data_IF_300975707200
#
_entry.id   IF_300975707200
#
_cell.length_a   1.000
_cell.length_b   1.000
_cell.length_c   1.000
_cell.angle_alpha   90.00
_cell.angle_beta   90.00
_cell.angle_gamma   90.00
#
_symmetry.space_group_name_H-M   'P 1'
#
loop_
_entity.id
_entity.type
_entity.pdbx_description
1 polymer ?
#
# COMPACT_ATOMS: atom_id res chain seq x y z
N UNK A 1 7.71 -23.98 -11.85
CA UNK A 1 6.69 -23.98 -10.53
C UNK A 1 7.00 -22.59 -9.78
N UNK A 2 6.49 -21.27 -10.45
CA UNK A 2 6.66 -20.54 -9.25
C UNK A 2 5.73 -20.82 -7.99
N UNK A 3 6.51 -20.65 -6.71
CA UNK A 3 6.13 -20.38 -5.58
C UNK A 3 4.95 -19.76 -5.40
N UNK A 4 3.82 -19.40 -4.64
CA UNK A 4 2.42 -18.72 -4.43
C UNK A 4 3.20 -17.87 -3.07
N UNK A 5 4.56 -17.66 -2.74
CA UNK A 5 5.06 -16.97 -1.77
C UNK A 5 6.18 -16.08 -2.63
N UNK A 6 6.43 -16.00 -3.91
CA UNK A 6 7.64 -15.15 -4.38
C UNK A 6 6.73 -13.58 -4.44
N UNK A 7 5.60 -13.23 -4.44
CA UNK A 7 4.73 -12.36 -4.72
C UNK A 7 4.54 -11.33 -3.00
N UNK A 8 5.41 -10.24 -3.17
CA UNK A 8 5.03 -9.54 -1.57
C UNK A 8 3.00 -9.27 -1.61
N UNK A 9 2.51 -9.33 -0.44
CA UNK A 9 2.10 -9.35 0.17
C UNK A 9 1.00 -7.55 -0.51
N UNK A 10 1.58 -6.75 -0.80
CA UNK A 10 1.61 -5.76 -0.76
C UNK A 10 1.11 -5.08 -2.43
N UNK A 11 1.23 -6.05 -3.34
CA UNK A 11 1.10 -6.24 -4.73
C UNK A 11 -0.67 -7.32 -4.91
N UNK A 12 -0.45 -7.05 -4.27
CA UNK A 12 -1.92 -8.45 -4.41
C UNK A 12 -3.10 -7.99 -4.04
N UNK A 13 -4.51 -7.89 -4.37
CA UNK A 13 -5.47 -7.46 -4.39
C UNK A 13 -6.42 -8.09 -2.70
N UNK A 14 -6.35 -7.06 -1.87
CA UNK A 14 -6.95 -7.52 -0.69
C UNK A 14 -8.40 -7.85 -0.57
N UNK A 15 -8.84 -8.98 -0.38
CA UNK A 15 -10.22 -9.17 -0.45
C UNK A 15 -10.27 -10.01 0.85
N UNK A 16 -11.34 -8.75 1.89
CA UNK A 16 -11.57 -9.11 3.20
C UNK A 16 -13.06 -9.85 3.26
N UNK A 17 -13.13 -10.83 3.70
CA UNK A 17 -14.76 -11.51 4.19
C UNK A 17 -14.99 -11.54 5.53
N UNK A 18 -16.21 -10.67 5.73
CA UNK A 18 -16.72 -10.27 7.01
C UNK A 18 -17.73 -10.89 6.86
N UNK A 19 -18.72 -11.09 8.36
CA UNK A 19 -19.87 -11.71 9.00
C UNK A 19 -19.26 -12.38 10.12
N UNK A 20 -20.70 -12.29 10.71
CA UNK A 20 -21.40 -12.77 12.21
C UNK A 20 -20.42 -14.60 12.26
N UNK A 21 -19.93 -14.40 13.53
CA UNK A 21 -19.76 -16.10 13.97
C UNK A 21 -20.94 -17.33 13.29
N UNK A 22 -20.01 -18.26 13.27
CA UNK A 22 -20.69 -19.02 12.56
C UNK A 22 -21.53 -18.97 10.90
N UNK A 23 -21.37 -17.83 10.28
CA UNK A 23 -22.10 -17.30 9.45
C UNK A 23 -21.32 -18.68 8.13
N UNK A 24 -20.16 -18.74 8.27
CA UNK A 24 -19.83 -19.67 7.32
C UNK A 24 -18.29 -19.35 6.37
N UNK A 25 -18.10 -18.09 6.79
CA UNK A 25 -16.85 -17.12 6.14
C UNK A 25 -15.75 -18.58 6.29
N UNK A 26 -15.09 -18.86 6.73
CA UNK A 26 -13.95 -20.23 6.81
C UNK A 26 -14.29 -20.99 5.54
N UNK A 27 -15.91 -21.65 5.23
CA UNK A 27 -15.88 -22.50 5.20
C UNK A 27 -16.05 -21.96 3.07
N UNK A 28 -16.92 -20.67 3.06
CA UNK A 28 -16.78 -20.18 2.01
C UNK A 28 -15.25 -19.78 1.27
N UNK A 29 -14.57 -19.12 1.93
CA UNK A 29 -12.87 -19.23 1.86
C UNK A 29 -12.50 -20.56 0.64
N UNK A 30 -12.90 -21.64 1.49
CA UNK A 30 -12.44 -22.85 1.10
C UNK A 30 -13.09 -23.31 -0.02
N UNK A 31 -14.22 -23.11 -0.14
CA UNK A 31 -14.82 -23.13 -1.48
C UNK A 31 -14.89 -22.29 -2.70
N UNK A 32 -14.48 -20.89 -2.42
CA UNK A 32 -14.18 -20.29 -3.08
C UNK A 32 -12.35 -20.56 -4.24
N UNK A 33 -12.06 -20.98 -3.38
CA UNK A 33 -10.16 -21.43 -3.36
C UNK A 33 -10.11 -22.82 -4.22
N UNK A 34 -11.08 -23.89 -4.20
CA UNK A 34 -11.23 -24.87 -4.76
C UNK A 34 -10.14 -25.88 -3.54
N UNK A 35 -9.79 -25.56 -3.04
CA UNK A 35 -8.69 -26.30 -1.91
C UNK A 35 -9.38 -26.25 -0.14
N UNK A 36 -9.30 -27.45 -0.13
CA UNK A 36 -9.80 -28.17 1.15
C UNK A 36 -8.69 -27.32 2.29
N UNK A 37 -8.48 -26.46 2.73
CA UNK A 37 -7.86 -25.32 3.64
C UNK A 37 -8.38 -26.16 4.79
N UNK A 38 -7.69 -26.71 5.84
CA UNK A 38 -7.43 -27.28 6.88
C UNK A 38 -7.41 -25.36 7.80
N UNK A 39 -8.46 -25.10 8.35
CA UNK A 39 -8.46 -23.71 8.99
C UNK A 39 -8.46 -23.94 10.47
N UNK A 40 -6.69 -24.85 10.55
CA UNK A 40 -6.95 -25.37 11.72
C UNK A 40 -5.68 -23.82 12.38
N UNK A 41 -5.69 -23.40 13.20
CA UNK A 41 -5.23 -23.23 14.27
C UNK A 41 -5.15 -23.98 15.29
N UNK A 42 -3.48 -24.65 15.18
CA UNK A 42 -3.24 -25.65 16.24
C UNK A 42 -3.65 -24.93 18.16
N UNK A 43 -4.24 -23.89 18.58
CA UNK A 43 -4.46 -23.39 19.85
C UNK A 43 -5.97 -23.12 19.98
N UNK A 44 -6.79 -24.35 20.01
CA UNK A 44 -7.97 -23.58 20.71
C UNK A 44 -7.37 -22.38 21.65
N UNK A 45 -8.45 -21.35 21.46
CA UNK A 45 -9.05 -19.80 21.83
C UNK A 45 -8.26 -18.90 21.12
N UNK A 46 -7.18 -19.04 19.79
CA UNK A 46 -6.88 -17.80 19.12
C UNK A 46 -7.39 -17.20 17.88
N UNK A 47 -8.78 -17.41 18.23
CA UNK A 47 -9.87 -16.59 16.73
C UNK A 47 -10.85 -15.43 16.87
N UNK A 48 -9.08 -14.29 17.64
CA UNK A 48 -8.76 -12.82 17.77
C UNK A 48 -8.20 -12.03 16.90
N UNK A 49 -7.18 -12.50 16.25
CA UNK A 49 -6.94 -12.02 14.92
C UNK A 49 -7.09 -12.55 13.27
N UNK A 50 -7.10 -11.21 12.74
CA UNK A 50 -7.35 -11.38 11.06
C UNK A 50 -6.41 -12.36 10.65
N UNK A 51 -7.12 -13.41 9.66
CA UNK A 51 -6.22 -14.61 9.22
C UNK A 51 -6.20 -14.25 7.87
N UNK A 52 -4.44 -14.05 7.69
CA UNK A 52 -4.67 -13.89 6.13
C UNK A 52 -3.63 -14.88 5.46
N UNK A 53 -4.46 -15.07 4.07
CA UNK A 53 -3.91 -16.11 3.23
C UNK A 53 -3.72 -15.83 2.15
N UNK A 54 -2.72 -16.25 1.22
CA UNK A 54 -1.85 -15.74 -0.15
C UNK A 54 -2.51 -16.75 -1.03
N UNK A 55 -3.29 -16.41 -2.16
CA UNK A 55 -3.78 -17.34 -3.34
C UNK A 55 -3.81 -16.90 -4.10
N UNK A 56 -4.48 -17.82 -5.56
CA UNK A 56 -4.78 -17.16 -6.76
C UNK A 56 -5.94 -16.83 -7.20
N UNK A 57 -6.79 -16.14 -7.86
CA UNK A 57 -8.21 -16.03 -8.52
C UNK A 57 -8.44 -15.60 -9.76
N UNK A 58 -8.37 -16.73 -10.71
CA UNK A 58 -8.34 -16.57 -11.98
C UNK A 58 -9.70 -15.57 -12.21
N UNK A 59 -9.60 -14.63 -12.99
CA UNK A 59 -8.74 -13.73 -14.58
C UNK A 59 -8.07 -12.94 -12.85
N UNK A 60 -7.92 -12.30 -12.30
CA UNK A 60 -7.82 -11.75 -10.83
C UNK A 60 -6.42 -11.97 -10.87
N UNK A 61 -5.95 -12.90 -10.51
CA UNK A 61 -4.21 -13.24 -10.29
C UNK A 61 -4.37 -13.22 -8.94
N UNK A 62 -3.11 -13.10 -8.30
CA UNK A 62 -2.77 -13.32 -6.74
C UNK A 62 -3.54 -12.29 -6.05
N UNK A 63 -4.21 -12.84 -4.82
CA UNK A 63 -5.04 -12.29 -4.15
C UNK A 63 -4.87 -12.71 -2.64
N UNK A 64 -4.74 -11.49 -1.43
CA UNK A 64 -4.96 -11.91 -0.47
C UNK A 64 -6.29 -11.78 0.31
N UNK A 65 -6.88 -12.98 0.62
CA UNK A 65 -7.79 -13.25 1.54
C UNK A 65 -7.58 -13.14 2.90
N UNK A 66 -8.62 -12.24 3.52
CA UNK A 66 -8.55 -11.58 4.93
C UNK A 66 -9.78 -12.07 5.71
N UNK A 67 -9.86 -13.64 6.68
CA UNK A 67 -10.92 -13.89 7.08
C UNK A 67 -10.88 -12.68 8.69
N UNK A 68 -11.88 -12.33 8.54
CA UNK A 68 -12.28 -11.61 9.92
C UNK A 68 -12.91 -12.20 11.18
N UNK A 69 -12.20 -12.08 12.33
CA UNK A 69 -13.06 -12.72 13.28
C UNK A 69 -14.51 -12.45 13.64
N UNK A 70 -15.57 -13.21 13.86
CA UNK A 70 -16.63 -12.95 13.73
C UNK A 70 -17.18 -12.38 15.02
N UNK A 71 -17.66 -10.97 14.78
CA UNK A 71 -17.47 -10.13 16.15
C UNK A 71 -18.88 -9.56 16.59
N UNK A 72 -19.90 -10.75 16.93
CA UNK A 72 -20.93 -11.42 17.77
C UNK A 72 -20.66 -11.51 19.20
N UNK A 73 -19.39 -10.75 20.19
CA UNK A 73 -19.63 -10.97 21.55
C UNK A 73 -20.14 -9.42 21.87
N UNK A 74 -20.98 -9.48 22.62
CA UNK A 74 -21.52 -8.01 23.74
C UNK A 74 -20.23 -8.19 24.83
N UNK A 75 -19.19 -7.28 24.85
CA UNK A 75 -18.63 -6.46 26.09
C UNK A 75 -17.25 -6.21 25.67
N UNK A 76 -16.27 -6.17 26.93
CA UNK A 76 -15.08 -5.13 26.40
C UNK A 76 -14.43 -5.43 25.18
N UNK A 77 -14.67 -6.96 25.17
CA UNK A 77 -14.13 -7.59 23.93
C UNK A 77 -14.93 -7.74 22.24
N UNK A 78 -15.34 -6.38 22.75
CA UNK A 78 -16.73 -5.86 21.42
C UNK A 78 -15.99 -4.74 21.02
N UNK A 79 -15.32 -3.82 21.53
CA UNK A 79 -14.71 -2.41 21.12
C UNK A 79 -13.60 -2.81 20.71
N UNK A 80 -12.39 -3.72 21.04
CA UNK A 80 -11.38 -4.19 20.46
C UNK A 80 -11.42 -4.86 19.18
N UNK A 81 -12.60 -5.32 18.81
CA UNK A 81 -12.99 -6.39 17.59
C UNK A 81 -13.54 -5.09 16.56
N UNK A 82 -14.08 -4.05 17.00
CA UNK A 82 -14.65 -3.41 15.59
C UNK A 82 -13.90 -2.72 15.42
N UNK A 83 -12.48 -1.95 16.15
CA UNK A 83 -11.07 -1.65 16.09
C UNK A 83 -10.45 -2.31 15.19
N UNK A 84 -10.26 -3.69 15.13
CA UNK A 84 -9.15 -4.72 14.22
C UNK A 84 -10.37 -4.80 13.29
N UNK A 85 -11.71 -4.43 12.82
CA UNK A 85 -12.37 -4.59 11.46
C UNK A 85 -12.48 -3.42 11.42
N UNK A 86 -12.10 -2.49 11.51
CA UNK A 86 -11.94 -0.91 10.97
C UNK A 86 -10.45 -0.75 10.64
N UNK A 87 -9.71 -1.69 11.21
CA UNK A 87 -7.86 -2.32 10.25
C UNK A 87 -7.84 -2.70 9.35
N UNK A 88 -8.91 -4.00 8.88
CA UNK A 88 -8.61 -4.66 8.33
C UNK A 88 -9.44 -4.01 7.13
N UNK A 89 -10.22 -2.88 7.01
CA UNK A 89 -11.02 -2.22 5.87
C UNK A 89 -9.71 -1.58 5.13
N UNK A 90 -8.85 -0.75 6.28
CA UNK A 90 -7.50 0.04 5.85
C UNK A 90 -6.97 -0.41 4.67
N UNK A 91 -6.67 -2.25 4.40
CA UNK A 91 -6.52 -2.42 3.21
C UNK A 91 -6.79 -3.22 2.38
N UNK A 92 -8.00 -3.16 2.89
CA UNK A 92 -8.95 -4.36 1.92
C UNK A 92 -9.28 -3.22 0.63
N UNK A 93 -8.87 -4.14 -0.54
CA UNK A 93 -9.53 -3.46 -1.85
C UNK A 93 -10.81 -3.67 -2.45
N UNK A 94 -11.55 -4.86 -1.59
CA UNK A 94 -13.04 -5.49 -2.03
C UNK A 94 -13.71 -6.11 -0.32
N UNK A 95 -14.51 -6.12 -0.04
CA UNK A 95 -15.44 -6.53 0.76
C UNK A 95 -16.15 -7.86 0.49
N UNK A 96 -16.45 -8.88 1.16
CA UNK A 96 -17.63 -9.82 0.90
C UNK A 96 -17.95 -10.16 2.85
N UNK A 97 -19.37 -9.62 2.37
CA UNK A 97 -20.38 -10.06 3.66
C UNK A 97 -21.38 -10.63 3.51
N UNK A 98 -20.53 -11.49 4.53
CA UNK A 98 -21.28 -13.59 4.50
C UNK A 98 -22.54 -13.29 5.60
N UNK A 99 -24.06 -13.57 5.26
CA UNK A 99 -24.86 -13.54 6.16
C UNK A 99 -25.40 -15.22 5.99
N UNK A 100 -25.91 -15.24 6.91
CA UNK A 100 -27.26 -16.23 6.39
C UNK A 100 -28.21 -16.37 6.22
N UNK A 101 -28.75 -17.23 4.87
CA UNK A 101 -30.04 -17.02 4.25
C UNK A 101 -30.90 -17.48 5.37
N UNK A 102 -32.23 -16.73 4.76
CA UNK A 102 -32.87 -16.62 6.04
C UNK A 102 -33.05 -15.59 7.08
N UNK A 103 -31.70 -14.53 7.42
CA UNK A 103 -31.40 -13.54 8.31
C UNK A 103 -31.37 -12.43 7.70
N UNK A 104 -31.94 -11.53 8.62
CA UNK A 104 -32.12 -9.76 7.85
C UNK A 104 -30.72 -9.25 8.32
N UNK A 105 -30.34 -8.36 8.18
CA UNK A 105 -28.95 -7.35 8.01
C UNK A 105 -29.89 -6.10 9.39
N UNK A 106 -28.77 -6.48 10.53
CA UNK A 106 -29.06 -6.23 11.46
C UNK A 106 -28.28 -4.82 11.82
N UNK A 107 -28.01 -4.22 13.00
CA UNK A 107 -27.33 -2.78 12.61
C UNK A 107 -25.50 -2.97 12.58
N UNK A 108 -25.23 -4.36 12.87
CA UNK A 108 -23.95 -4.72 12.96
C UNK A 108 -23.89 -4.94 11.09
N UNK A 109 -24.43 -5.10 10.30
CA UNK A 109 -24.37 -5.66 8.49
C UNK A 109 -24.63 -3.80 8.17
N UNK A 110 -25.52 -3.02 8.62
CA UNK A 110 -25.89 -1.87 7.92
C UNK A 110 -24.42 -0.63 9.09
N UNK A 111 -23.86 -0.71 9.59
CA UNK A 111 -22.98 -0.02 10.17
C UNK A 111 -21.11 -0.72 9.14
N UNK A 112 -21.26 -1.89 9.25
CA UNK A 112 -20.37 -2.15 8.24
C UNK A 112 -20.46 -1.47 6.75
N UNK A 113 -21.32 -1.82 6.36
CA UNK A 113 -21.78 -1.11 4.79
C UNK A 113 -21.59 0.13 5.19
N UNK A 114 -22.03 0.87 5.73
CA UNK A 114 -21.83 2.18 5.40
C UNK A 114 -20.24 2.13 5.37
N UNK A 115 -19.65 2.39 6.16
CA UNK A 115 -17.84 2.50 6.62
C UNK A 115 -17.06 1.47 5.43
N UNK A 116 -17.65 0.73 4.87
CA UNK A 116 -17.10 0.32 3.74
C UNK A 116 -17.61 1.29 2.77
N UNK A 117 -18.77 1.91 2.22
CA UNK A 117 -19.28 2.55 1.09
C UNK A 117 -18.28 4.78 1.57
N UNK A 118 -17.93 4.82 2.93
CA UNK A 118 -17.57 5.74 2.82
C UNK A 118 -15.87 5.68 2.54
N UNK A 119 -15.16 4.50 2.74
CA UNK A 119 -13.89 4.40 2.57
C UNK A 119 -13.80 3.63 1.18
N UNK A 120 -15.03 3.96 -0.05
CA UNK A 120 -15.16 3.95 -1.46
C UNK A 120 -14.77 2.26 -1.46
N UNK A 121 -15.17 1.54 -1.10
CA UNK A 121 -14.41 -0.39 -1.14
C UNK A 121 -15.97 -1.02 -1.75
N UNK A 122 -15.67 -1.38 -2.92
CA UNK A 122 -16.72 -2.00 -3.52
C UNK A 122 -16.95 -3.33 -2.57
N UNK A 123 -18.62 -3.56 -2.20
CA UNK A 123 -18.64 -4.79 -1.48
C UNK A 123 -19.66 -5.53 -2.20
N UNK A 124 -19.82 -6.74 -2.07
CA UNK A 124 -20.43 -7.95 -2.43
C UNK A 124 -21.19 -9.16 -1.22
N UNK A 125 -22.24 -8.94 -1.27
CA UNK A 125 -22.98 -10.10 0.45
C UNK A 125 -23.22 -11.13 -0.56
N UNK A 126 -22.67 -12.42 0.09
CA UNK A 126 -22.84 -13.10 0.01
C UNK A 126 -23.82 -13.93 1.34
N UNK A 127 -25.11 -14.62 0.76
CA UNK A 127 -26.42 -15.09 1.92
C UNK A 127 -26.00 -16.58 1.38
N UNK A 128 -25.36 -17.35 2.49
CA UNK A 128 -24.91 -18.51 2.87
C UNK A 128 -25.67 -19.67 3.10
N UNK A 129 -25.70 -20.95 3.15
CA UNK A 129 -26.68 -21.72 3.90
C UNK A 129 -27.64 -22.03 2.99
N UNK A 130 -28.08 -21.19 1.70
CA UNK A 130 -29.49 -21.34 1.76
C UNK A 130 -29.72 -23.10 1.58
N UNK A 131 -28.97 -24.13 1.91
CA UNK A 131 -29.21 -25.55 1.41
C UNK A 131 -30.15 -25.78 2.45
N UNK A 132 -30.46 -24.94 3.83
CA UNK A 132 -31.19 -24.91 4.93
C UNK A 132 -32.85 -23.98 4.86
N UNK A 133 -32.43 -24.15 3.95
CA UNK A 133 -33.64 -22.98 3.07
C UNK A 133 -34.38 -21.94 3.56
N UNK A 134 -33.38 -20.86 4.07
CA UNK A 134 -34.10 -19.82 4.10
C UNK A 134 -34.18 -18.62 3.09
N UNK A 135 -35.22 -18.03 3.39
CA UNK A 135 -35.38 -17.09 2.38
C UNK A 135 -34.66 -15.68 2.23
N UNK A 136 -34.29 -15.36 1.02
CA UNK A 136 -33.14 -14.74 0.54
C UNK A 136 -33.81 -12.73 0.39
N UNK A 137 -34.91 -12.75 0.37
CA UNK A 137 -35.89 -12.07 -0.77
C UNK A 137 -35.08 -10.19 -0.12
N UNK A 138 -35.66 -10.11 1.04
CA UNK A 138 -35.32 -9.14 2.09
C UNK A 138 -34.02 -8.59 2.51
N UNK A 139 -33.07 -9.75 2.33
CA UNK A 139 -31.57 -9.46 2.04
C UNK A 139 -30.64 -9.30 0.67
N UNK A 140 -31.59 -9.59 -0.42
CA UNK A 140 -31.00 -9.10 -1.33
C UNK A 140 -31.86 -7.94 -2.20
N UNK A 141 -32.88 -7.50 -1.48
CA UNK A 141 -33.38 -5.81 -1.53
C UNK A 141 -32.69 -5.27 -0.49
N UNK A 142 -32.37 -5.26 0.44
CA UNK A 142 -31.26 -4.42 1.38
C UNK A 142 -30.07 -4.22 0.45
N UNK A 143 -29.41 -5.32 0.09
CA UNK A 143 -28.19 -5.61 -0.80
C UNK A 143 -28.27 -4.49 -2.47
N UNK A 144 -29.23 -4.72 -2.95
CA UNK A 144 -29.59 -4.05 -3.89
C UNK A 144 -29.74 -2.50 -3.74
N UNK A 145 -30.81 -1.74 -2.56
CA UNK A 145 -30.78 -0.71 -1.86
C UNK A 145 -29.42 0.21 -2.15
N UNK A 146 -28.32 -0.67 -1.41
CA UNK A 146 -27.10 -0.22 -1.08
C UNK A 146 -25.96 0.12 -2.29
N UNK A 147 -26.45 -0.81 -3.78
CA UNK A 147 -25.52 -0.82 -4.96
C UNK A 147 -25.25 -2.16 -4.66
N UNK A 148 -25.29 -2.89 -3.91
CA UNK A 148 -24.38 -3.62 -3.39
C UNK A 148 -24.32 -5.03 -4.46
N UNK A 149 -23.87 -6.01 -4.92
CA UNK A 149 -24.32 -7.01 -5.72
C UNK A 149 -24.47 -8.28 -4.62
N UNK A 150 -25.57 -8.94 -4.65
CA UNK A 150 -25.69 -9.93 -4.08
C UNK A 150 -25.58 -11.73 -4.73
N UNK A 151 -25.32 -12.02 -3.95
CA UNK A 151 -25.20 -13.98 -4.36
C UNK A 151 -25.42 -15.00 -3.18
N UNK A 152 -26.27 -15.21 -3.58
CA UNK A 152 -27.35 -16.49 -2.61
C UNK A 152 -26.10 -17.80 -2.85
N UNK A 153 -26.11 -18.31 -2.08
CA UNK A 153 -24.45 -19.70 -2.14
C UNK A 153 -24.93 -20.60 -0.69
N UNK A 154 -24.21 -21.70 -1.46
CA UNK A 154 -23.79 -22.93 0.05
C UNK A 154 -22.35 -23.03 0.00
N UNK A 155 -21.80 -23.01 0.77
CA UNK A 155 -20.27 -23.19 1.03
C UNK A 155 -20.14 -24.91 1.58
N UNK A 156 -21.34 -25.37 1.14
CA UNK A 156 -21.67 -26.76 1.96
C UNK A 156 -21.76 -27.58 1.02
N UNK A 157 -22.75 -27.29 0.10
CA UNK A 157 -23.03 -28.19 -1.66
C UNK A 157 -21.87 -27.70 -2.58
N UNK A 158 -21.44 -26.45 -2.18
CA UNK A 158 -20.77 -25.71 -3.72
C UNK A 158 -21.50 -24.90 -4.34
N UNK A 159 -23.09 -24.70 -4.05
CA UNK A 159 -24.03 -24.01 -4.94
C UNK A 159 -23.55 -22.42 -5.17
N UNK A 160 -23.95 -22.31 -6.44
CA UNK A 160 -23.35 -20.66 -6.81
C UNK A 160 -21.78 -20.32 -6.29
N UNK A 161 -20.94 -21.03 -6.22
CA UNK A 161 -19.82 -20.63 -5.78
C UNK A 161 -18.83 -20.18 -6.97
N UNK A 162 -19.20 -20.82 -8.29
CA UNK A 162 -19.00 -19.59 -9.20
C UNK A 162 -19.56 -18.17 -9.63
N UNK A 163 -20.89 -17.90 -9.08
CA UNK A 163 -21.56 -16.76 -9.52
C UNK A 163 -20.67 -16.21 -8.39
N UNK A 164 -20.49 -16.33 -6.99
CA UNK A 164 -20.22 -15.21 -5.92
C UNK A 164 -18.22 -14.71 -6.56
N UNK A 165 -17.52 -15.84 -7.38
CA UNK A 165 -16.29 -15.79 -7.80
C UNK A 165 -16.50 -15.07 -8.32
N UNK A 166 -17.23 -14.47 -9.89
CA UNK A 166 -18.15 -13.87 -11.00
C UNK A 166 -18.35 -12.37 -10.36
N UNK A 167 -19.08 -12.60 -9.14
CA UNK A 167 -19.44 -11.31 -8.25
C UNK A 167 -18.66 -10.57 -8.10
N UNK A 168 -17.32 -10.98 -7.31
CA UNK A 168 -16.25 -10.70 -6.78
C UNK A 168 -15.27 -9.98 -7.76
N UNK A 169 -15.18 -10.87 -8.68
CA UNK A 169 -13.97 -10.39 -10.06
C UNK A 169 -14.65 -9.15 -11.07
N UNK A 170 -16.10 -9.17 -10.51
CA UNK A 170 -16.68 -7.82 -11.67
C UNK A 170 -16.84 -6.46 -10.49
N UNK A 171 -17.17 -7.20 -9.41
CA UNK A 171 -17.08 -6.00 -8.53
C UNK A 171 -15.32 -5.35 -7.95
N UNK A 172 -14.48 -6.01 -8.12
CA UNK A 172 -12.94 -5.60 -8.38
C UNK A 172 -12.79 -4.55 -8.74
N UNK A 173 -12.21 -3.54 -8.38
CA UNK A 173 -11.94 -2.52 -8.88
C UNK A 173 -11.41 -2.30 -10.58
N UNK A 174 -12.04 -1.85 -11.33
CA UNK A 174 -11.25 -1.83 -12.78
C UNK A 174 -9.95 -0.93 -12.99
N UNK A 175 -9.10 -0.59 -11.66
CA UNK A 175 -8.67 -0.38 -12.11
C UNK A 175 -7.48 -1.48 -11.03
N UNK A 176 -7.88 -2.20 -11.12
CA UNK A 176 -6.88 -3.42 -10.16
C UNK A 176 -5.70 -3.87 -11.02
N UNK A 177 -5.64 -3.45 -12.44
CA UNK A 177 -4.60 -3.36 -13.13
C UNK A 177 -3.83 -1.94 -11.98
N UNK A 178 -3.34 -2.08 -10.98
CA UNK A 178 -2.34 -1.25 -10.29
C UNK A 178 -2.14 0.20 -11.27
N UNK A 179 -1.45 1.34 -10.78
CA UNK A 179 -1.51 2.62 -11.56
C UNK A 179 -0.08 2.11 -12.09
N UNK A 180 0.37 2.35 -13.10
CA UNK A 180 1.55 1.62 -14.00
C UNK A 180 2.70 2.59 -12.99
N UNK A 181 3.49 1.95 -12.94
CA UNK A 181 5.03 2.13 -12.21
C UNK A 181 5.10 3.27 -13.17
N UNK A 182 5.48 2.98 -14.52
CA UNK A 182 6.13 3.51 -15.63
C UNK A 182 5.47 3.86 -16.96
N UNK A 183 4.24 3.43 -17.58
CA UNK A 183 3.83 3.20 -18.13
C UNK A 183 3.14 4.14 -19.02
N UNK A 184 2.73 4.79 -17.91
CA UNK A 184 1.86 6.08 -18.18
C UNK A 184 3.08 7.61 -18.76
N UNK A 185 4.03 6.95 -18.70
CA UNK A 185 5.34 8.03 -18.73
C UNK A 185 6.21 7.74 -20.39
N UNK A 186 5.60 6.67 -20.87
CA UNK A 186 6.02 6.42 -21.99
C UNK A 186 5.14 5.78 -23.30
N UNK A 187 5.77 5.46 -24.45
CA UNK A 187 4.70 4.99 -25.36
C UNK A 187 5.28 3.35 -26.16
N UNK A 188 4.68 2.76 -26.57
CA UNK A 188 4.88 1.86 -27.81
C UNK A 188 6.13 2.08 -28.30
N UNK A 189 7.36 1.17 -28.15
CA UNK A 189 8.66 1.39 -28.83
C UNK A 189 9.57 2.68 -28.74
N UNK A 190 9.19 3.25 -27.24
CA UNK A 190 10.17 3.89 -26.55
C UNK A 190 11.54 3.11 -26.24
N UNK A 191 12.21 3.95 -25.77
CA UNK A 191 13.47 2.84 -25.03
C UNK A 191 13.55 3.57 -23.50
N UNK A 192 13.82 2.64 -22.20
CA UNK A 192 14.07 3.02 -21.25
C UNK A 192 15.00 2.40 -20.97
N UNK A 193 15.90 3.42 -20.28
CA UNK A 193 17.08 3.11 -19.43
C UNK A 193 17.10 2.51 -18.33
N UNK A 194 17.43 1.20 -17.80
CA UNK A 194 17.16 0.88 -15.90
C UNK A 194 18.76 0.92 -15.80
N UNK A 195 19.45 1.76 -14.93
CA UNK A 195 20.57 1.69 -14.39
C UNK A 195 20.48 0.82 -12.57
N UNK A 196 21.01 -0.23 -12.81
CA UNK A 196 20.92 -1.09 -11.59
C UNK A 196 22.35 -1.73 -11.29
N UNK A 197 22.32 -1.10 -10.07
CA UNK A 197 23.78 -1.23 -9.29
C UNK A 197 24.09 -2.74 -9.06
N UNK A 198 25.02 -3.33 -8.44
CA UNK A 198 25.00 -4.68 -7.62
C UNK A 198 24.17 -4.50 -5.70
N UNK A 199 23.21 -4.94 -6.20
CA UNK A 199 22.66 -5.01 -4.80
C UNK A 199 22.96 -5.62 -4.17
N UNK A 200 23.69 -5.81 -2.45
CA UNK A 200 24.50 -5.91 -1.67
C UNK A 200 22.83 -6.94 -1.31
N UNK A 201 21.33 -6.52 -1.13
CA UNK A 201 20.87 -6.67 -0.18
C UNK A 201 19.78 -8.11 -1.47
N UNK A 202 20.09 -7.99 -2.78
CA UNK A 202 19.45 -9.25 -3.32
C UNK A 202 20.20 -9.98 -3.49
N UNK A 203 19.53 -11.51 -3.41
CA UNK A 203 20.02 -12.71 -3.27
C UNK A 203 20.96 -13.05 -4.61
N UNK A 204 21.90 -13.75 -5.07
CA UNK A 204 23.03 -13.91 -5.83
C UNK A 204 21.89 -14.22 -6.91
N UNK A 205 21.77 -13.99 -8.10
CA UNK A 205 21.01 -13.93 -9.28
C UNK A 205 19.93 -13.01 -9.31
N UNK A 206 19.80 -12.77 -8.14
CA UNK A 206 18.18 -11.68 -8.71
C UNK A 206 19.09 -10.46 -8.73
N UNK A 207 16.86 -9.60 -9.41
CA UNK A 207 17.00 -8.56 -9.21
C UNK A 207 16.06 -8.05 -8.11
N UNK A 208 15.89 -6.83 -7.08
CA UNK A 208 15.25 -6.45 -5.92
C UNK A 208 14.01 -6.23 -7.07
N UNK A 209 12.92 -6.14 -6.01
CA UNK A 209 11.26 -6.38 -6.51
C UNK A 209 10.86 -4.53 -7.20
N UNK A 210 11.18 -3.84 -7.13
CA UNK A 210 10.89 -2.66 -7.78
C UNK A 210 11.55 -2.57 -9.29
N UNK A 211 13.15 -2.82 -9.49
CA UNK A 211 13.87 -3.31 -10.96
C UNK A 211 13.21 -4.40 -11.99
N UNK A 212 12.67 -5.40 -11.10
CA UNK A 212 11.27 -6.83 -11.92
C UNK A 212 10.53 -6.18 -11.98
N UNK A 213 9.60 -5.16 -11.19
CA UNK A 213 8.07 -4.67 -11.84
C UNK A 213 8.00 -3.55 -13.15
N UNK A 214 9.66 -2.47 -12.56
CA UNK A 214 9.57 -1.57 -12.99
C UNK A 214 9.89 -2.31 -15.02
N UNK A 215 11.03 -3.43 -14.87
CA UNK A 215 11.35 -3.68 -16.27
C UNK A 215 10.09 -4.76 -16.85
N UNK A 216 9.11 -5.19 -15.60
CA UNK A 216 7.87 -5.78 -16.42
C UNK A 216 6.97 -4.83 -16.98
N UNK A 217 6.63 -3.69 -16.69
CA UNK A 217 6.25 -2.65 -16.58
C UNK A 217 6.26 -2.02 -18.14
N UNK A 218 7.65 -1.90 -18.34
CA UNK A 218 8.02 -1.49 -19.09
C UNK A 218 7.61 -2.27 -20.75
N UNK A 219 7.66 -3.55 -20.28
CA UNK A 219 7.60 -4.39 -21.84
C UNK A 219 5.67 -4.40 -21.87
N UNK A 220 5.40 -4.55 -20.71
CA UNK A 220 3.63 -4.75 -20.79
C UNK A 220 3.37 -3.88 -21.69
N UNK A 221 3.89 -2.64 -21.72
CA UNK A 221 3.52 -1.12 -22.55
C UNK A 221 4.49 -1.26 -23.87
N UNK A 222 4.69 -2.21 -24.75
CA UNK A 222 5.55 -2.32 -25.91
C UNK A 222 7.11 -1.51 -25.95
N UNK A 223 7.35 -1.03 -24.91
CA UNK A 223 8.64 -0.30 -24.77
C UNK A 223 9.65 -1.05 -24.25
N UNK A 224 11.17 -0.44 -25.13
CA UNK A 224 12.66 -1.44 -25.08
C UNK A 224 13.02 -1.14 -23.35
N UNK A 225 13.51 -1.95 -22.84
CA UNK A 225 14.06 -1.94 -21.34
C UNK A 225 15.60 -2.14 -21.63
N UNK A 226 16.39 -1.31 -21.79
CA UNK A 226 18.17 -1.38 -21.70
C UNK A 226 18.75 -1.19 -19.76
N UNK A 227 19.03 -2.63 -20.03
CA UNK A 227 19.45 -3.06 -17.83
C UNK A 227 21.04 -2.49 -18.27
N UNK A 228 21.12 -1.66 -17.42
CA UNK A 228 23.08 -1.26 -17.48
C UNK A 228 23.13 -1.27 -15.91
N UNK A 229 24.55 -1.40 -15.58
CA UNK A 229 25.18 -0.84 -14.45
C UNK A 229 25.38 0.42 -14.21
N UNK A 230 25.84 1.03 -13.16
CA UNK A 230 26.07 2.51 -13.50
C UNK A 230 27.59 2.78 -14.03
N UNK A 231 28.19 2.23 -14.22
CA UNK A 231 29.61 2.14 -14.69
C UNK A 231 29.55 1.93 -16.26
N UNK A 232 28.80 1.77 -16.94
CA UNK A 232 28.08 1.31 -18.20
C UNK A 232 26.91 2.49 -19.08
N UNK A 233 26.81 3.17 -18.21
CA UNK A 233 25.13 4.06 -18.52
C UNK A 233 25.95 4.45 -19.32
N UNK A 234 27.18 5.25 -19.21
CA UNK A 234 27.77 6.41 -20.05
C UNK A 234 27.89 5.92 -21.80
N UNK A 235 28.50 4.94 -21.78
CA UNK A 235 28.66 3.84 -23.07
C UNK A 235 27.48 3.35 -23.68
N UNK A 236 26.37 3.19 -22.76
CA UNK A 236 24.75 2.91 -23.55
C UNK A 236 24.24 3.70 -24.16
N UNK A 237 24.57 5.13 -23.19
CA UNK A 237 23.90 6.02 -24.06
C UNK A 237 24.27 6.37 -25.16
N UNK A 238 25.74 6.83 -25.32
CA UNK A 238 26.34 6.92 -26.79
C UNK A 238 26.17 5.91 -27.90
N UNK A 239 25.85 3.95 -27.20
CA UNK A 239 25.34 3.26 -28.24
C UNK A 239 24.06 3.09 -28.71
N UNK A 240 23.14 4.02 -28.51
CA UNK A 240 21.91 4.13 -28.55
C UNK A 240 21.53 4.66 -29.80
N UNK A 241 20.78 3.87 -30.71
CA UNK A 241 20.53 4.92 -31.94
C UNK A 241 19.73 5.83 -32.18
N UNK A 242 19.13 5.83 -30.53
CA UNK A 242 18.04 7.19 -30.53
C UNK A 242 18.15 7.36 -29.24
N UNK A 243 18.08 8.25 -28.78
CA UNK A 243 17.94 8.77 -27.06
C UNK A 243 16.92 8.16 -26.24
N UNK A 244 16.95 7.93 -25.27
CA UNK A 244 16.15 7.05 -24.67
C UNK A 244 14.98 8.45 -24.20
N UNK A 245 13.80 7.82 -23.93
CA UNK A 245 12.56 8.39 -23.27
C UNK A 245 12.97 8.95 -21.23
N UNK A 246 13.31 8.08 -21.54
CA UNK A 246 13.63 8.04 -19.71
C UNK A 246 14.68 6.93 -19.29
N UNK A 247 15.47 8.01 -18.11
CA UNK A 247 16.02 7.07 -17.46
C UNK A 247 16.10 6.95 -16.50
N UNK A 248 15.97 5.33 -15.82
CA UNK A 248 15.60 5.77 -14.30
C UNK A 248 16.75 4.55 -13.49
N UNK A 249 17.17 5.43 -12.18
CA UNK A 249 18.35 4.55 -11.22
C UNK A 249 17.98 4.21 -9.69
N UNK A 250 18.60 3.47 -9.57
CA UNK A 250 19.04 2.91 -7.99
C UNK A 250 19.14 4.63 -7.37
N UNK A 251 18.82 4.72 -5.99
CA UNK A 251 19.25 5.47 -5.23
C UNK A 251 20.60 5.73 -4.84
N UNK A 252 21.21 4.62 -4.56
CA UNK A 252 22.55 4.22 -4.53
C UNK A 252 23.69 4.66 -5.79
N UNK A 253 23.01 4.62 -6.79
CA UNK A 253 23.73 5.32 -8.06
C UNK A 253 23.54 7.25 -8.18
N UNK A 254 23.07 7.92 -7.49
CA UNK A 254 21.82 8.66 -8.33
C UNK A 254 22.94 10.16 -8.45
N UNK A 255 24.11 10.59 -7.85
CA UNK A 255 25.30 11.17 -7.85
C UNK A 255 25.62 11.12 -9.55
N UNK A 256 26.17 9.57 -9.82
CA UNK A 256 26.86 9.33 -10.62
C UNK A 256 25.99 9.37 -12.32
N UNK A 257 24.99 8.45 -11.94
CA UNK A 257 24.00 8.76 -12.98
C UNK A 257 23.18 10.23 -13.79
N UNK A 258 23.04 10.81 -12.57
CA UNK A 258 22.79 12.42 -12.79
C UNK A 258 24.01 13.05 -13.41
N UNK A 259 25.29 13.18 -12.93
CA UNK A 259 26.58 13.04 -13.92
C UNK A 259 26.66 12.64 -15.29
N UNK A 260 26.36 11.31 -15.49
CA UNK A 260 26.51 10.84 -16.92
C UNK A 260 25.22 10.61 -17.73
N UNK A 261 24.22 10.86 -16.91
CA UNK A 261 22.94 11.30 -17.74
C UNK A 261 22.71 13.06 -18.25
N UNK A 262 22.50 13.52 -19.85
CA UNK A 262 22.54 14.71 -20.52
C UNK A 262 21.37 15.15 -19.92
N UNK A 263 21.55 16.61 -19.90
CA UNK A 263 19.45 17.20 -19.28
C UNK A 263 18.77 17.45 -19.78
N UNK A 264 18.78 17.06 -20.97
CA UNK A 264 17.33 16.88 -21.72
C UNK A 264 16.92 15.16 -21.90
N UNK A 265 17.49 14.35 -21.86
CA UNK A 265 17.01 13.38 -21.27
C UNK A 265 16.50 12.81 -19.48
N UNK A 266 15.31 12.90 -19.47
CA UNK A 266 14.09 12.65 -18.44
C UNK A 266 15.46 11.63 -17.42
N UNK A 267 15.36 12.22 -16.02
CA UNK A 267 15.49 10.50 -15.35
C UNK A 267 15.37 11.04 -13.95
N UNK A 268 14.65 9.43 -13.41
CA UNK A 268 13.82 9.50 -12.02
C UNK A 268 14.44 7.99 -11.51
N UNK A 269 14.18 7.57 -10.15
CA UNK A 269 15.07 6.57 -9.80
C UNK A 269 13.63 5.59 -9.49
N UNK A 270 13.59 4.07 -9.40
CA UNK A 270 12.89 3.49 -8.69
C UNK A 270 12.29 3.57 -7.52
N UNK A 271 12.97 3.99 -6.42
CA UNK A 271 12.43 4.88 -5.10
C UNK A 271 11.18 6.26 -5.50
N UNK A 272 11.25 6.85 -6.19
CA UNK A 272 10.24 7.54 -6.43
C UNK A 272 9.09 6.72 -7.43
N UNK A 273 9.55 6.55 -8.53
CA UNK A 273 8.35 5.51 -8.70
C UNK A 273 7.63 4.81 -8.25
N UNK A 274 8.18 3.75 -7.14
CA UNK A 274 7.50 2.93 -6.01
C UNK A 274 6.86 4.20 -4.92
N UNK A 275 7.52 5.51 -5.24
CA UNK A 275 6.61 6.09 -3.61
C UNK A 275 4.91 6.43 -4.55
N UNK A 276 5.48 6.55 -5.81
CA UNK A 276 3.89 7.12 -6.66
C UNK A 276 3.39 6.26 -6.77
N UNK A 277 3.56 4.96 -7.05
CA UNK A 277 2.93 3.90 -6.97
C UNK A 277 2.02 2.77 -6.09
N UNK A 278 3.12 3.35 -5.08
CA UNK A 278 2.08 2.76 -3.08
C UNK A 278 1.61 3.57 -2.74
N UNK A 279 1.91 5.29 -3.19
CA UNK A 279 1.40 6.43 -2.38
C UNK A 279 1.26 7.70 -3.23
N UNK A 280 0.89 8.86 -2.89
CA UNK A 280 0.44 10.04 -3.39
C UNK A 280 1.83 10.68 -3.75
N UNK A 281 2.54 10.87 -4.63
CA UNK A 281 3.79 11.40 -5.07
C UNK A 281 3.68 12.46 -3.95
N UNK A 282 2.23 13.33 -5.04
CA UNK A 282 2.52 15.00 -4.79
C UNK A 282 2.40 15.56 -3.26
N UNK A 283 1.83 14.77 -2.16
CA UNK A 283 1.58 14.37 -0.66
C UNK A 283 3.22 14.23 -0.16
N UNK A 284 3.75 13.35 -0.48
CA UNK A 284 5.18 13.22 -0.49
C UNK A 284 6.54 14.60 -0.61
N UNK A 285 6.01 14.47 -1.43
CA UNK A 285 7.02 16.26 -2.19
C UNK A 285 6.77 17.27 -1.30
N UNK A 286 5.16 17.57 -1.07
CA UNK A 286 4.71 18.84 -0.14
C UNK A 286 5.15 18.22 1.00
N UNK A 287 5.38 17.54 1.50
CA UNK A 287 5.78 16.73 3.08
C UNK A 287 7.63 17.08 3.06
N UNK A 288 8.52 17.05 1.85
CA UNK A 288 9.75 17.28 1.24
C UNK A 288 9.98 18.38 1.31
N UNK A 289 9.02 19.44 1.68
CA UNK A 289 9.29 20.82 1.54
C UNK A 289 9.67 21.12 3.26
N UNK A 290 9.18 20.52 4.02
CA UNK A 290 9.88 20.42 5.66
C UNK A 290 11.26 20.34 5.60
N UNK A 291 11.84 19.32 4.63
CA UNK A 291 13.12 19.64 4.39
C UNK A 291 14.16 20.77 4.82
N UNK A 292 13.50 21.13 4.21
CA UNK A 292 14.43 22.80 3.32
C UNK A 292 14.42 23.45 4.81
N UNK A 293 13.62 23.43 5.69
CA UNK A 293 13.03 24.33 7.06
C UNK A 293 13.50 23.33 8.43
N UNK A 294 13.80 22.19 8.37
CA UNK A 294 14.58 21.68 9.35
C UNK A 294 15.52 22.17 10.39
N UNK A 295 15.56 22.21 11.77
CA UNK A 295 16.35 22.85 12.53
C UNK A 295 16.77 21.93 14.14
N UNK A 296 18.14 22.47 14.45
CA UNK A 296 18.26 21.50 15.73
C UNK A 296 17.12 21.58 16.88
N UNK A 297 16.85 20.77 17.16
CA UNK A 297 15.72 20.15 17.98
C UNK A 297 14.56 19.70 17.66
N UNK A 298 13.87 20.25 16.28
CA UNK A 298 13.05 19.41 15.43
C UNK A 298 13.03 17.72 15.36
N UNK A 299 11.52 17.20 16.13
CA UNK A 299 11.39 15.67 15.92
C UNK A 299 11.19 15.42 14.30
N UNK A 300 12.04 14.27 14.46
CA UNK A 300 11.95 13.60 13.05
C UNK A 300 10.98 12.01 13.28
N UNK A 301 9.86 11.57 13.04
CA UNK A 301 9.59 10.18 13.44
C UNK A 301 10.25 9.22 11.48
N UNK A 302 10.58 8.67 12.00
CA UNK A 302 11.17 7.52 11.10
C UNK A 302 10.10 6.12 11.27
N UNK A 303 9.24 5.89 10.20
CA UNK A 303 7.92 5.22 10.53
C UNK A 303 8.13 4.02 9.26
N UNK A 304 8.33 2.96 9.72
CA UNK A 304 8.89 1.39 9.05
C UNK A 304 7.34 1.01 8.63
N UNK A 305 7.00 0.16 7.55
CA UNK A 305 5.74 -0.39 7.14
C UNK A 305 6.07 -2.25 7.64
N UNK A 306 6.74 -2.67 8.28
CA UNK A 306 6.98 -3.67 8.42
C UNK A 306 7.49 -3.76 10.31
N UNK A 307 7.60 -5.00 10.71
CA UNK A 307 8.37 -5.34 11.64
C UNK A 307 9.56 -6.12 11.45
N UNK A 308 10.57 -6.44 10.98
CA UNK A 308 11.93 -6.94 10.61
C UNK A 308 13.19 -6.50 11.39
N UNK A 309 13.65 -7.55 11.42
CA UNK A 309 15.08 -7.12 12.58
C UNK A 309 16.15 -6.22 11.51
N UNK A 310 16.23 -5.03 12.33
CA UNK A 310 17.18 -3.99 11.70
C UNK A 310 18.19 -4.22 11.30
N UNK A 311 19.05 -4.17 10.54
CA UNK A 311 20.67 -4.57 9.72
C UNK A 311 21.39 -3.58 10.68
N UNK A 312 22.75 -3.61 10.93
CA UNK A 312 23.71 -2.89 11.07
C UNK A 312 24.06 -1.81 9.87
N UNK A 313 23.92 -0.67 10.13
CA UNK A 313 24.23 0.65 8.85
C UNK A 313 22.46 0.59 8.19
N UNK A 314 21.78 0.27 8.32
CA UNK A 314 20.52 0.51 8.11
C UNK A 314 20.10 1.65 7.72
N UNK A 315 19.35 1.62 6.28
CA UNK A 315 18.89 3.38 5.84
C UNK A 315 18.03 4.00 6.51
N UNK A 316 17.16 3.32 7.51
CA UNK A 316 16.04 4.46 8.20
C UNK A 316 16.63 5.19 9.67
N UNK A 317 16.90 3.50 10.17
CA UNK A 317 17.86 4.28 11.49
C UNK A 317 19.37 5.28 11.74
N UNK A 318 19.92 4.75 10.42
CA UNK A 318 21.59 5.18 10.80
C UNK A 318 21.27 6.12 9.62
N UNK A 319 21.72 5.43 8.20
CA UNK A 319 21.66 6.55 7.11
C UNK A 319 21.00 7.91 7.15
N UNK A 320 19.73 8.07 6.41
CA UNK A 320 19.04 8.94 7.42
C UNK A 320 19.12 10.09 8.11
N UNK A 321 19.24 9.39 9.42
CA UNK A 321 19.32 10.18 10.31
C UNK A 321 20.66 10.86 10.35
N UNK A 322 21.69 10.55 9.92
CA UNK A 322 23.18 10.85 9.52
C UNK A 322 22.88 12.23 8.66
N UNK A 323 22.46 11.80 7.40
CA UNK A 323 22.53 12.39 6.31
C UNK A 323 21.45 13.91 7.09
N UNK A 324 20.29 14.01 7.77
CA UNK A 324 19.98 15.07 8.40
C UNK A 324 19.96 15.67 9.10
N UNK A 325 21.14 15.49 9.98
CA UNK A 325 22.06 16.04 10.95
C UNK A 325 23.22 16.97 10.22
N UNK A 326 23.61 16.07 9.57
CA UNK A 326 25.28 17.08 8.53
C UNK A 326 24.01 18.18 7.88
N UNK A 327 23.34 18.09 7.21
CA UNK A 327 22.63 18.83 6.53
C UNK A 327 22.12 19.84 7.63
N UNK A 328 21.64 19.77 8.65
CA UNK A 328 20.57 20.92 9.54
C UNK A 328 22.04 21.66 10.18
N UNK A 329 23.12 20.91 10.33
CA UNK A 329 24.55 21.06 10.93
C UNK A 329 24.27 20.99 12.45
N UNK A 330 23.36 20.07 12.92
CA UNK A 330 22.71 20.24 14.47
C UNK A 330 22.17 19.10 14.84
N UNK A 331 21.84 19.19 16.25
CA UNK A 331 21.09 17.50 16.31
C UNK A 331 19.35 17.79 15.99
N UNK A 332 19.27 17.02 16.20
CA UNK A 332 17.85 16.35 15.17
C UNK A 332 17.42 15.07 16.12
N UNK A 333 15.92 15.21 16.99
CA UNK A 333 15.00 14.16 17.88
C UNK A 333 14.38 13.52 16.84
N UNK A 334 15.22 12.33 17.65
CA UNK A 334 14.23 10.57 16.78
C UNK A 334 13.67 9.65 16.98
N UNK A 335 12.66 9.67 16.55
CA UNK A 335 11.55 8.54 16.74
C UNK A 335 11.26 7.46 15.90
N UNK A 336 11.23 6.40 16.14
CA UNK A 336 11.14 4.98 15.41
C UNK A 336 9.97 4.02 15.73
N UNK A 337 8.91 4.26 14.43
CA UNK A 337 8.34 3.36 14.65
C UNK A 337 7.76 1.92 13.79
N UNK A 338 7.61 0.61 14.09
CA UNK A 338 7.67 0.02 13.47
C UNK A 338 6.23 -0.62 13.20
N UNK A 339 5.64 -1.51 12.46
CA UNK A 339 4.68 -1.92 12.52
C UNK A 339 3.19 -0.89 11.11
N UNK A 340 2.27 -1.88 11.37
CA UNK A 340 0.59 -1.23 10.29
C UNK A 340 0.72 0.23 11.22
N UNK A 341 0.10 0.38 12.48
CA UNK A 341 0.20 2.09 12.99
C UNK A 341 1.36 3.45 12.82
N UNK A 342 0.91 4.01 13.30
CA UNK A 342 2.27 5.60 13.86
C UNK A 342 1.84 5.01 15.85
N UNK A 343 2.59 5.60 16.41
CA UNK A 343 2.85 5.77 17.59
C UNK A 343 1.97 6.73 17.77
N UNK A 344 0.95 6.47 18.94
CA UNK A 344 -0.15 7.39 19.82
C UNK A 344 0.42 8.73 19.69
N UNK A 345 1.55 9.08 19.83
CA UNK A 345 2.54 10.40 19.96
C UNK A 345 2.80 11.18 18.88
N UNK A 346 2.60 10.59 17.50
CA UNK A 346 3.13 10.54 16.07
C UNK A 346 2.78 12.19 15.86
N UNK A 347 1.27 12.71 16.51
CA UNK A 347 1.47 14.23 16.08
C UNK A 347 1.91 15.22 16.52
N UNK A 348 3.11 14.49 17.99
CA UNK A 348 3.94 15.89 18.14
C UNK A 348 5.40 15.87 18.14
N UNK A 349 5.35 15.39 16.15
CA UNK A 349 6.30 15.23 15.49
C UNK A 349 6.65 16.44 14.61
N UNK A 350 7.55 16.95 13.97
CA UNK A 350 7.53 17.92 12.82
C UNK A 350 7.65 17.36 11.69
N UNK A 351 7.91 16.20 11.04
CA UNK A 351 8.06 15.45 9.93
C UNK A 351 8.26 14.14 10.35
N UNK A 352 7.29 13.36 9.32
CA UNK A 352 7.29 11.58 9.02
C UNK A 352 8.11 11.53 7.95
N UNK A 353 9.17 10.54 8.43
CA UNK A 353 9.83 10.23 6.85
C UNK A 353 9.14 8.30 7.06
N UNK A 354 8.51 8.42 5.77
CA UNK A 354 8.42 6.92 6.06
C UNK A 354 8.99 6.06 5.45
N UNK A 355 9.02 4.92 4.98
CA UNK A 355 9.84 3.55 4.48
C UNK A 355 9.13 3.83 2.89
N UNK A 356 10.21 2.52 2.39
CA UNK A 356 9.51 2.17 1.01
C UNK A 356 8.17 1.30 0.68
N UNK A 357 7.70 1.08 1.80
CA UNK A 357 6.54 0.53 1.80
C UNK A 357 6.39 -1.16 1.15
N UNK A 358 7.17 -1.90 1.31
CA UNK A 358 7.85 -2.65 0.19
C UNK A 358 6.53 -4.11 0.93
N UNK A 359 6.34 -3.92 2.33
CA UNK A 359 5.01 -4.89 2.80
C UNK A 359 3.76 -4.54 2.70
N UNK A 360 3.32 -3.58 2.39
CA UNK A 360 2.31 -2.28 3.03
C UNK A 360 1.94 -2.24 1.50
N UNK A 361 0.23 -2.48 0.83
CA UNK A 361 -0.57 -2.40 0.03
C UNK A 361 -0.71 -0.55 -0.46
N UNK A 362 -1.01 -0.34 -1.37
CA UNK A 362 -1.52 1.30 -1.58
C UNK A 362 -2.18 1.77 -0.63
N UNK A 363 -3.44 1.31 -0.61
CA UNK A 363 -4.43 1.63 0.66
C UNK A 363 -3.72 2.07 1.99
N UNK A 364 -3.07 1.37 2.37
CA UNK A 364 -2.33 0.93 3.88
C UNK A 364 -1.51 2.63 3.64
N UNK A 365 -0.60 2.37 2.46
CA UNK A 365 0.01 4.11 2.23
C UNK A 365 -0.46 4.86 2.50
N UNK A 366 -1.81 5.10 1.60
CA UNK A 366 -2.30 6.30 1.67
C UNK A 366 -3.51 6.69 2.95
N UNK A 367 -3.37 5.56 3.39
CA UNK A 367 -4.86 5.60 4.72
C UNK A 367 -3.02 6.56 5.71
N UNK A 368 -2.02 6.15 5.73
CA UNK A 368 -0.76 6.73 6.35
C UNK A 368 -0.84 8.24 6.04
N UNK A 369 -0.63 8.59 4.73
CA UNK A 369 -1.09 9.66 4.35
C UNK A 369 -1.90 10.57 4.83
N UNK A 370 -3.16 10.33 4.54
CA UNK A 370 -4.39 10.92 4.91
C UNK A 370 -4.00 11.30 6.56
N UNK A 371 -3.64 10.19 7.93
CA UNK A 371 -3.45 10.76 9.10
C UNK A 371 -2.25 11.34 9.21
N UNK A 372 -1.20 11.40 8.77
CA UNK A 372 -0.78 13.10 8.93
C UNK A 372 -1.45 13.93 8.66
N UNK A 373 -2.06 14.01 7.38
CA UNK A 373 -2.58 15.21 6.50
C UNK A 373 -3.50 15.87 7.74
N UNK A 374 -4.40 14.83 8.30
CA UNK A 374 -5.21 15.23 9.25
C UNK A 374 -4.17 15.51 10.62
N UNK A 375 -3.16 15.07 11.00
CA UNK A 375 -2.49 15.26 12.40
C UNK A 375 -2.00 17.05 11.75
N UNK A 376 -2.39 17.28 10.99
CA UNK A 376 -1.11 18.53 10.30
C UNK A 376 0.40 18.21 10.03
N UNK A 377 0.52 16.94 10.11
CA UNK A 377 2.28 16.43 10.49
C UNK A 377 2.71 16.23 8.79
N UNK A 378 3.75 16.97 8.29
CA UNK A 378 4.39 16.77 6.82
C UNK A 378 4.73 14.91 6.97
N UNK A 379 4.53 14.39 5.62
CA UNK A 379 5.34 13.25 5.44
C UNK A 379 5.85 13.27 4.19
N UNK A 380 7.04 12.22 4.46
CA UNK A 380 7.69 12.62 3.17
C UNK A 380 8.15 11.04 3.19
N UNK A 381 8.93 10.22 1.73
CA UNK A 381 9.14 8.84 1.95
C UNK A 381 10.67 8.81 1.87
N UNK A 382 11.52 7.86 2.19
CA UNK A 382 12.96 7.27 1.96
C UNK A 382 13.16 8.05 0.61
N UNK A 383 12.42 7.41 -0.72
CA UNK A 383 12.95 7.66 -1.82
C UNK A 383 13.18 9.43 -1.90
N UNK A 384 12.19 10.03 -2.18
CA UNK A 384 12.19 11.74 -1.91
C UNK A 384 13.18 12.62 -0.89
N UNK A 385 13.13 11.51 0.11
CA UNK A 385 13.83 12.13 1.03
C UNK A 385 15.45 11.85 0.76
N UNK A 386 16.19 10.70 -0.02
CA UNK A 386 17.42 10.47 -0.21
C UNK A 386 17.59 11.72 -1.99
N UNK A 387 16.47 11.62 -2.64
CA UNK A 387 17.01 12.34 -3.48
C UNK A 387 16.91 13.98 -3.38
N UNK A 388 16.13 14.55 -2.45
CA UNK A 388 16.92 15.73 -1.61
C UNK A 388 17.73 15.91 -1.22
N UNK A 389 18.53 14.78 -0.25
CA UNK A 389 19.98 14.91 0.55
C UNK A 389 20.84 14.93 -0.50
N UNK A 390 20.63 14.31 -1.60
CA UNK A 390 22.01 14.41 -2.81
C UNK A 390 21.23 15.10 -4.03
N UNK A 391 20.56 16.44 -3.66
CA UNK A 391 20.42 17.43 -4.40
C UNK A 391 20.17 17.30 -6.02
N UNK A 392 18.78 16.19 -6.25
CA UNK A 392 18.71 15.64 -7.26
C UNK A 392 17.19 15.49 -7.97
N UNK A 393 16.81 16.22 -6.51
CA UNK A 393 15.21 16.15 -6.66
C UNK A 393 14.53 16.86 -7.45
N UNK A 394 14.72 18.02 -7.64
CA UNK A 394 14.29 18.45 -8.94
C UNK A 394 14.09 18.18 -10.16
N UNK A 395 15.58 17.07 -10.57
CA UNK A 395 15.87 16.50 -11.63
C UNK A 395 15.02 15.24 -11.79
N UNK A 396 15.00 14.41 -10.46
CA UNK A 396 13.95 13.40 -10.45
C UNK A 396 12.43 13.53 -10.54
N UNK A 397 12.00 14.99 -10.05
CA UNK A 397 10.56 14.82 -10.22
C UNK A 397 10.16 15.56 -11.53
N UNK A 398 11.34 16.15 -12.95
CA UNK A 398 10.75 16.64 -13.73
C UNK A 398 9.46 15.81 -14.78
N UNK A 399 9.99 14.34 -14.91
CA UNK A 399 8.95 13.49 -15.51
C UNK A 399 7.67 13.06 -14.64
N UNK A 400 7.47 14.21 -13.88
CA UNK A 400 6.09 13.94 -13.32
C UNK A 400 5.66 15.33 -12.81
N UNK A 401 4.49 15.78 -14.20
CA UNK A 401 4.54 17.59 -13.93
C UNK A 401 3.56 18.03 -12.63
N UNK A 402 2.92 17.09 -12.16
CA UNK A 402 2.19 17.50 -10.68
C UNK A 402 3.09 17.58 -9.62
N UNK A 403 3.66 16.60 -9.45
CA UNK A 403 4.67 17.08 -8.45
C UNK A 403 5.94 17.60 -8.51
N UNK A 404 6.35 18.25 -9.62
CA UNK A 404 7.30 19.06 -9.78
C UNK A 404 6.90 20.50 -9.51
N UNK A 405 5.53 20.34 -10.04
CA UNK A 405 4.51 22.25 -9.42
C UNK A 405 5.11 22.25 -8.10
N UNK A 406 3.86 20.74 -7.27
CA UNK A 406 3.82 21.03 -5.86
C UNK A 406 5.10 21.25 -5.48
N UNK A 407 6.49 20.41 -5.93
CA UNK A 407 7.88 21.01 -5.45
C UNK A 407 8.55 22.30 -5.09
N UNK A 408 7.94 23.41 -6.85
CA UNK A 408 8.23 24.56 -7.17
C UNK A 408 7.66 25.60 -6.49
N UNK A 409 6.36 25.33 -5.99
CA UNK A 409 5.79 26.36 -5.59
C UNK A 409 6.12 26.72 -4.10
N UNK A 410 6.21 27.69 -4.20
CA UNK A 410 6.51 28.89 -2.49
C UNK A 410 5.82 28.04 -1.11
N UNK A 411 6.67 28.12 -0.10
CA UNK A 411 5.95 27.57 0.78
C UNK A 411 5.24 28.04 1.69
N UNK A 412 4.07 28.15 0.88
CA UNK A 412 2.85 28.27 1.74
C UNK A 412 2.80 27.17 3.45
N UNK A 413 2.36 28.12 3.98
CA UNK A 413 2.69 27.24 5.49
C UNK A 413 1.47 26.45 6.73
N UNK A 414 1.87 24.92 6.28
CA UNK A 414 0.74 24.27 6.86
C UNK A 414 0.12 24.72 7.64
N UNK A 415 -0.80 25.44 7.70
CA UNK A 415 -1.58 25.96 9.08
C UNK A 415 -1.95 24.68 10.18
N UNK A 416 -1.26 24.56 10.91
CA UNK A 416 -1.39 23.38 11.98
C UNK A 416 -2.72 23.85 12.53
N UNK A 417 -3.12 22.77 12.87
CA UNK A 417 -4.90 22.95 13.25
C UNK A 417 -4.30 23.15 15.03
N UNK A 418 -4.76 24.81 15.92
CA UNK A 418 -4.25 24.14 17.79
C UNK A 418 -5.28 23.40 17.85
N UNK A 419 -3.93 22.55 18.67
CA UNK A 419 -4.19 21.41 19.23
C UNK A 419 -5.13 21.93 20.32
N UNK A 420 -6.37 21.52 20.72
CA UNK A 420 -7.27 22.55 21.87
C UNK A 420 -6.32 21.17 23.23
N UNK A 421 -5.71 21.62 23.26
CA UNK A 421 -5.11 21.57 24.79
C UNK A 421 -6.04 21.91 25.99
N UNK A 422 -7.03 21.35 26.35
CA UNK A 422 -7.89 21.43 27.53
C UNK A 422 -6.97 21.46 28.97
N UNK A 423 -6.35 22.29 29.41
CA UNK A 423 -5.48 22.17 30.30
C UNK A 423 -6.69 22.20 31.21
N UNK A 424 -7.30 20.65 32.24
CA UNK A 424 -7.82 20.77 33.71
C UNK A 424 -6.90 21.04 34.13
N UNK A 425 -6.87 22.23 34.67
CA UNK A 425 -6.08 22.98 36.04
C UNK A 425 -7.69 22.63 36.91
N UNK A 426 -7.07 21.85 38.17
CA UNK A 426 -8.29 21.70 39.36
C UNK A 426 -8.03 23.32 39.65
N UNK A 427 -9.29 23.25 40.47
CA UNK A 427 -9.63 23.77 41.73
C UNK A 427 -10.58 22.81 42.27
#
# INVERSE_FOLDING_TARGET
MSSLNQTPSGERLHISIFGRRNSGKSSLINALTGQRLAIVSDVPGTTTDPVTKAMEILPLGPVVITDTAGIDDTGELGELRVEKSLRVLEKTDLAVLVIDAGVEPDAYEKDLADKVKERGIPMVVAANKIDLGGDTSKLEEWARSKGMLFVAVSAKTGFNIDALKNAIISSAPAGFAEPTIVGDLISPGDIVVLVVPIDKAAPKGRLILPQVMTLRDVLDHDAYAVVVKERELKNALEGLHRKPRLVITDSQAFLKVAADTPDDIPMTSFSILMARYKGDLELFVRGAKRLKSLKAGDRVLISEGCTHHRQQDDIGTVQIPRWLRQMVGGELEFGFSSGIEFPEDFAGYDLIIHCGACTLNRREVMFRQRQAAEAGVPMTNYGVTLAFVHGILDRALKPFPLASLVWSESDEPIKRPRAKVERATGV
#
